data_IF_944263321678
#
_entry.id   IF_944263321678
#
_cell.length_a   1.000
_cell.length_b   1.000
_cell.length_c   1.000
_cell.angle_alpha   90.00
_cell.angle_beta   90.00
_cell.angle_gamma   90.00
#
_symmetry.space_group_name_H-M   'P 1'
#
loop_
_entity.id
_entity.type
_entity.pdbx_description
1 polymer ?
#
# COMPACT_ATOMS: atom_id res chain seq x y z
N UNK A 1 -31.48 -27.98 -7.57
CA UNK A 1 -30.91 -27.97 -6.39
C UNK A 1 -31.28 -27.09 -5.50
N UNK A 2 -31.68 -27.52 -4.36
CA UNK A 2 -31.92 -26.24 -3.02
C UNK A 2 -30.81 -26.12 -1.92
N UNK A 3 -30.10 -24.96 -2.18
CA UNK A 3 -29.23 -24.90 -1.49
C UNK A 3 -28.97 -23.20 -0.17
N UNK A 4 -28.99 -23.82 1.14
CA UNK A 4 -29.17 -22.78 1.89
C UNK A 4 -27.68 -22.11 1.89
N UNK A 5 -27.61 -20.62 2.01
CA UNK A 5 -26.01 -19.95 2.35
C UNK A 5 -26.51 -18.68 2.53
N UNK A 6 -25.15 -18.45 3.65
CA UNK A 6 -25.04 -17.24 4.37
C UNK A 6 -24.27 -15.93 3.34
N UNK A 7 -25.46 -14.75 3.32
CA UNK A 7 -25.08 -13.83 2.44
C UNK A 7 -23.70 -13.07 2.90
N UNK A 8 -22.86 -12.64 2.43
CA UNK A 8 -20.72 -12.20 2.64
C UNK A 8 -20.77 -10.96 1.75
N UNK A 9 -19.89 -10.40 2.73
CA UNK A 9 -19.86 -8.79 1.53
C UNK A 9 -18.60 -9.87 0.81
N UNK A 10 -18.26 -9.52 -0.09
CA UNK A 10 -17.27 -9.81 -1.12
C UNK A 10 -16.01 -9.46 -0.92
N UNK A 11 -15.63 -8.26 -0.19
CA UNK A 11 -14.72 -7.94 0.47
C UNK A 11 -14.65 -6.76 1.49
N UNK A 12 -14.03 -7.50 2.31
CA UNK A 12 -13.81 -6.05 3.65
C UNK A 12 -12.52 -5.90 3.94
N UNK A 13 -12.41 -4.49 4.75
CA UNK A 13 -11.34 -4.04 5.13
C UNK A 13 -10.91 -3.54 6.91
N UNK A 14 -10.37 -4.26 7.30
CA UNK A 14 -9.88 -4.33 9.00
C UNK A 14 -8.49 -3.60 9.02
N UNK A 15 -8.64 -2.32 9.40
CA UNK A 15 -7.92 -1.20 9.71
C UNK A 15 -7.28 -1.04 11.38
N UNK A 16 -6.01 -1.97 11.86
CA UNK A 16 -6.09 -1.83 12.79
C UNK A 16 -5.26 -0.90 13.40
N UNK A 17 -5.00 -0.48 14.61
CA UNK A 17 -4.09 0.54 15.08
C UNK A 17 -2.84 -0.34 14.85
N UNK A 18 -1.77 0.63 14.49
CA UNK A 18 -0.35 0.26 13.94
C UNK A 18 0.58 1.24 14.51
N UNK A 19 1.00 1.32 15.97
CA UNK A 19 2.03 2.08 16.51
C UNK A 19 3.31 2.67 16.20
N UNK A 20 3.56 1.81 14.96
CA UNK A 20 4.86 1.68 14.12
C UNK A 20 4.48 3.48 13.31
N UNK A 21 3.46 3.64 13.11
CA UNK A 21 3.35 4.98 12.01
C UNK A 21 2.95 6.00 12.71
N UNK A 22 3.39 6.18 14.23
CA UNK A 22 3.22 7.24 15.19
C UNK A 22 1.56 7.14 15.98
N UNK A 23 1.37 8.54 16.41
CA UNK A 23 0.48 8.74 17.32
C UNK A 23 -0.58 9.09 16.38
N UNK A 24 -1.72 7.86 16.37
CA UNK A 24 -2.98 8.14 16.35
C UNK A 24 -3.26 9.59 16.23
N UNK A 25 -3.82 10.55 15.16
CA UNK A 25 -3.96 12.05 15.16
C UNK A 25 -5.92 11.67 15.13
N UNK A 26 -5.85 11.16 13.90
CA UNK A 26 -7.74 11.37 13.57
C UNK A 26 -8.06 9.90 12.93
N UNK A 27 -9.47 10.15 13.29
CA UNK A 27 -10.24 8.92 12.61
C UNK A 27 -11.37 9.87 11.67
N UNK A 28 -10.91 10.16 9.90
CA UNK A 28 -11.65 10.86 9.29
C UNK A 28 -12.96 10.88 8.71
N UNK A 29 -13.36 9.37 9.64
CA UNK A 29 -14.81 8.78 8.90
C UNK A 29 -15.28 8.49 10.53
N UNK A 30 -17.08 8.07 10.18
CA UNK A 30 -17.74 8.20 11.25
C UNK A 30 -18.97 6.44 10.28
N UNK A 31 -19.63 5.68 11.47
CA UNK A 31 -20.23 4.62 11.26
C UNK A 31 -21.11 4.95 10.26
N UNK A 32 -21.32 4.37 9.15
CA UNK A 32 -22.65 4.61 8.27
C UNK A 32 -22.18 5.60 7.22
N UNK A 33 -20.90 5.95 7.52
CA UNK A 33 -20.43 6.59 6.12
C UNK A 33 -20.11 6.33 5.01
N UNK A 34 -20.17 6.53 3.59
CA UNK A 34 -19.61 5.55 2.13
C UNK A 34 -18.22 6.33 1.66
N UNK A 35 -17.54 4.88 1.60
CA UNK A 35 -15.96 5.48 1.39
C UNK A 35 -15.82 4.87 -0.34
N UNK A 36 -15.22 5.63 -0.99
CA UNK A 36 -14.43 5.35 -2.23
C UNK A 36 -12.80 4.62 -2.09
N UNK A 37 -12.57 3.96 -2.90
CA UNK A 37 -11.09 3.71 -3.06
C UNK A 37 -10.11 4.44 -2.90
N UNK A 38 -8.97 4.36 -2.01
CA UNK A 38 -8.12 5.58 -2.01
C UNK A 38 -8.35 6.74 -1.09
N UNK A 39 -9.58 6.82 -0.74
CA UNK A 39 -10.04 7.80 0.37
C UNK A 39 -9.20 7.42 1.81
N UNK A 40 -8.74 8.70 2.20
CA UNK A 40 -7.88 8.51 3.58
C UNK A 40 -9.14 8.20 4.58
N UNK A 41 -8.74 7.78 5.51
CA UNK A 41 -9.69 6.57 6.64
C UNK A 41 -9.01 7.22 7.78
N UNK A 42 -7.95 6.91 8.35
CA UNK A 42 -6.72 7.23 9.49
C UNK A 42 -5.87 8.33 9.44
N UNK A 43 -5.57 9.09 9.71
CA UNK A 43 -4.34 9.95 9.87
C UNK A 43 -3.84 9.65 11.05
N UNK A 44 -2.06 9.37 11.20
CA UNK A 44 -1.27 9.42 11.77
C UNK A 44 -0.34 11.18 12.06
N UNK A 45 0.03 10.72 12.96
CA UNK A 45 0.99 12.00 12.87
C UNK A 45 1.72 11.78 12.13
N UNK A 46 2.11 12.58 10.95
CA UNK A 46 3.34 13.38 10.28
C UNK A 46 4.55 13.38 10.54
N UNK A 47 4.80 14.29 11.53
CA UNK A 47 5.69 15.73 11.83
C UNK A 47 6.95 14.87 11.50
N UNK A 48 7.45 14.05 12.22
CA UNK A 48 8.25 12.90 12.38
C UNK A 48 8.89 13.07 10.94
N UNK A 49 7.81 12.49 10.01
CA UNK A 49 7.99 11.29 8.21
C UNK A 49 8.13 12.80 7.81
N UNK A 50 7.47 13.82 8.00
CA UNK A 50 7.58 14.81 7.19
C UNK A 50 9.03 15.46 7.10
N UNK A 51 9.16 15.84 8.55
CA UNK A 51 11.05 15.94 8.57
C UNK A 51 11.73 15.37 7.87
N UNK A 52 11.65 14.11 8.17
CA UNK A 52 12.91 12.76 7.66
C UNK A 52 12.71 12.69 5.33
N UNK A 53 11.53 13.14 5.23
CA UNK A 53 11.43 13.40 3.27
C UNK A 53 11.83 14.46 2.98
N UNK A 54 11.36 15.96 4.22
CA UNK A 54 12.47 17.14 3.75
C UNK A 54 13.70 16.90 3.96
N UNK A 55 14.21 16.41 4.33
CA UNK A 55 15.77 16.25 5.11
C UNK A 55 16.41 15.11 3.66
N UNK A 56 15.74 14.41 3.19
CA UNK A 56 16.04 13.31 2.32
C UNK A 56 15.72 14.21 0.64
N UNK A 57 15.11 15.03 0.59
CA UNK A 57 14.38 16.03 -0.24
C UNK A 57 15.92 17.04 -0.83
N UNK A 58 16.56 16.97 0.60
CA UNK A 58 17.64 18.38 0.81
C UNK A 58 18.63 17.46 0.80
N UNK A 59 19.17 16.00 0.45
CA UNK A 59 20.27 15.52 0.52
C UNK A 59 20.05 15.09 -1.20
N UNK A 60 18.65 15.26 -1.98
CA UNK A 60 18.94 14.99 -3.27
C UNK A 60 19.74 15.93 -3.87
N UNK A 61 19.10 16.90 -3.51
CA UNK A 61 19.45 18.39 -4.01
C UNK A 61 20.47 19.17 -4.02
N UNK A 62 21.43 18.22 -2.60
CA UNK A 62 22.99 18.83 -2.49
C UNK A 62 23.44 17.94 -3.89
N UNK A 63 23.19 16.38 -3.47
CA UNK A 63 23.67 15.45 -4.64
C UNK A 63 23.75 16.08 -6.11
N UNK A 64 22.62 16.57 -6.64
CA UNK A 64 22.84 17.65 -7.94
C UNK A 64 23.36 18.08 -8.22
N UNK A 65 23.83 19.25 -7.24
CA UNK A 65 24.56 20.34 -6.97
C UNK A 65 25.39 20.19 -7.29
N UNK A 66 26.40 19.12 -6.52
CA UNK A 66 27.58 19.19 -6.14
C UNK A 66 28.04 18.53 -7.70
N UNK A 67 27.25 17.39 -8.65
CA UNK A 67 27.47 16.89 -9.96
C UNK A 67 27.20 17.77 -11.09
N UNK A 68 26.29 18.83 -10.62
CA UNK A 68 26.47 19.76 -11.57
C UNK A 68 27.77 20.33 -12.07
N UNK A 69 27.79 21.52 -10.23
CA UNK A 69 29.33 21.91 -10.22
C UNK A 69 30.48 20.77 -10.74
N UNK A 70 30.36 19.72 -10.33
CA UNK A 70 31.92 19.20 -10.93
C UNK A 70 31.73 19.00 -12.75
N UNK A 71 31.07 18.78 -13.09
CA UNK A 71 30.24 18.42 -14.62
C UNK A 71 30.65 20.14 -15.39
N UNK A 72 30.02 21.17 -14.71
CA UNK A 72 30.35 22.41 -15.04
C UNK A 72 31.75 22.53 -15.58
N UNK A 73 32.32 22.82 -13.90
CA UNK A 73 33.34 23.27 -13.90
C UNK A 73 35.00 22.43 -14.07
N UNK A 74 34.31 21.36 -13.98
CA UNK A 74 35.41 20.26 -13.98
C UNK A 74 37.17 20.21 -13.31
N UNK A 75 37.52 19.42 -13.42
CA UNK A 75 39.04 19.86 -13.05
C UNK A 75 40.36 20.58 -14.31
N UNK A 76 40.85 21.09 -13.23
CA UNK A 76 41.62 22.27 -14.03
C UNK A 76 42.75 21.47 -14.43
N UNK A 77 43.72 21.34 -15.46
CA UNK A 77 44.86 20.75 -16.02
C UNK A 77 46.14 21.99 -15.80
N UNK A 78 46.77 21.78 -15.10
CA UNK A 78 47.96 22.47 -14.84
C UNK A 78 49.08 22.15 -15.96
N UNK A 79 48.99 22.84 -17.00
CA UNK A 79 50.12 22.40 -18.47
C UNK A 79 51.34 23.28 -18.28
N UNK A 80 52.25 22.67 -18.80
CA UNK A 80 53.79 22.82 -18.62
C UNK A 80 54.47 23.21 -19.95
N UNK A 81 53.86 22.71 -20.82
CA UNK A 81 53.88 23.27 -22.29
C UNK A 81 55.31 22.42 -23.03
N UNK A 82 55.02 21.26 -22.13
CA UNK A 82 55.98 19.62 -22.74
C UNK A 82 54.38 18.63 -22.79
N UNK A 83 54.17 18.72 -24.76
CA UNK A 83 53.01 17.79 -24.67
C UNK A 83 53.11 16.39 -24.65
N UNK A 84 53.76 15.85 -24.01
CA UNK A 84 54.00 14.31 -23.38
C UNK A 84 53.51 14.32 -22.04
N UNK A 85 53.82 15.48 -21.16
CA UNK A 85 53.44 15.15 -19.73
C UNK A 85 52.53 16.06 -19.81
N UNK A 86 51.87 16.90 -20.79
CA UNK A 86 50.32 18.09 -20.35
C UNK A 86 49.39 16.55 -21.03
N UNK A 87 49.63 15.79 -22.05
CA UNK A 87 48.59 14.17 -22.28
C UNK A 87 48.62 13.66 -21.39
N UNK A 88 49.69 13.23 -20.85
CA UNK A 88 49.61 12.29 -19.33
C UNK A 88 48.66 12.88 -18.72
N UNK A 89 49.01 14.40 -17.87
CA UNK A 89 48.17 15.06 -16.96
C UNK A 89 46.65 15.09 -17.31
N UNK A 90 46.63 15.25 -18.85
CA UNK A 90 45.45 15.26 -19.07
C UNK A 90 44.17 13.80 -18.77
N UNK A 91 44.86 12.54 -19.40
CA UNK A 91 44.78 11.69 -18.60
C UNK A 91 44.26 11.21 -17.72
N UNK A 92 45.13 11.78 -16.85
CA UNK A 92 44.98 11.44 -15.27
C UNK A 92 43.84 12.40 -14.84
N UNK A 93 43.58 13.43 -15.22
CA UNK A 93 42.74 14.01 -14.69
C UNK A 93 41.40 14.05 -15.35
N UNK A 94 41.00 13.44 -16.63
CA UNK A 94 40.51 12.71 -16.64
C UNK A 94 39.60 11.67 -16.04
N UNK A 95 40.49 10.93 -16.14
CA UNK A 95 39.94 9.50 -14.88
C UNK A 95 39.79 9.82 -13.44
N UNK A 96 40.28 10.76 -13.20
CA UNK A 96 39.93 11.25 -11.77
C UNK A 96 38.38 11.96 -11.97
N UNK A 97 37.99 12.65 -12.91
CA UNK A 97 37.15 13.05 -12.83
C UNK A 97 36.12 12.12 -13.37
N UNK A 98 35.86 10.99 -14.12
CA UNK A 98 35.41 9.92 -14.52
C UNK A 98 34.83 9.05 -12.90
N UNK A 99 35.49 9.36 -12.33
CA UNK A 99 35.50 8.28 -11.14
C UNK A 99 34.63 9.45 -9.61
N UNK A 100 35.05 10.31 -10.38
CA UNK A 100 34.40 11.17 -8.87
C UNK A 100 32.70 11.67 -9.80
N UNK A 101 32.48 11.85 -10.68
CA UNK A 101 31.33 11.58 -11.26
C UNK A 101 31.08 10.26 -11.31
N UNK A 102 31.06 9.35 -11.22
CA UNK A 102 30.60 7.81 -11.04
C UNK A 102 30.42 7.95 -9.50
N UNK A 103 31.55 8.37 -8.56
CA UNK A 103 30.82 8.58 -7.07
C UNK A 103 29.59 9.64 -6.86
N UNK A 104 29.94 10.43 -7.57
CA UNK A 104 28.67 11.54 -7.06
C UNK A 104 27.27 10.93 -7.77
N UNK A 105 27.76 10.35 -9.13
CA UNK A 105 25.96 9.43 -9.24
C UNK A 105 25.31 8.39 -8.00
N UNK A 106 26.30 7.77 -7.60
CA UNK A 106 26.20 6.52 -6.67
C UNK A 106 25.47 7.17 -5.98
N UNK A 107 26.43 8.28 -4.83
CA UNK A 107 25.61 9.09 -4.01
C UNK A 107 24.67 9.91 -4.11
N UNK A 108 24.18 10.34 -5.45
CA UNK A 108 22.89 10.62 -5.84
C UNK A 108 21.69 9.64 -5.82
N UNK A 109 21.78 7.96 -6.09
CA UNK A 109 21.33 7.30 -6.66
C UNK A 109 20.68 6.59 -5.08
N UNK A 110 21.49 6.48 -3.86
CA UNK A 110 21.93 6.17 -1.91
C UNK A 110 20.64 7.91 -1.99
N UNK A 111 21.13 8.81 -2.45
CA UNK A 111 19.88 9.96 -1.63
C UNK A 111 18.56 9.61 -2.31
N UNK A 112 18.29 9.20 -3.84
CA UNK A 112 17.01 9.15 -3.93
C UNK A 112 16.48 7.91 -3.72
N UNK A 113 16.77 6.59 -3.29
CA UNK A 113 16.26 5.79 -2.78
C UNK A 113 16.01 5.97 -1.08
N UNK A 114 16.73 6.68 -0.58
CA UNK A 114 16.52 7.31 0.76
C UNK A 114 15.15 8.32 0.92
N UNK A 115 15.16 9.07 0.33
CA UNK A 115 13.99 9.98 -0.34
C UNK A 115 12.91 9.23 -0.51
N UNK A 116 12.39 8.19 -1.27
CA UNK A 116 11.77 7.21 -1.83
C UNK A 116 11.19 6.35 -0.71
N UNK A 117 12.12 6.25 0.10
CA UNK A 117 11.77 5.36 1.66
C UNK A 117 11.08 6.28 2.57
N UNK A 118 11.66 7.56 2.80
CA UNK A 118 11.12 8.71 3.36
C UNK A 118 9.53 8.96 2.94
N UNK A 119 9.54 9.02 1.86
CA UNK A 119 8.50 9.05 1.07
C UNK A 119 7.34 8.15 1.35
N UNK A 120 7.31 6.81 1.13
CA UNK A 120 6.66 5.77 1.50
C UNK A 120 6.19 5.90 3.04
N UNK A 121 7.23 6.44 3.84
CA UNK A 121 6.64 6.29 5.85
C UNK A 121 6.17 7.53 5.82
N UNK A 122 6.31 8.48 5.04
CA UNK A 122 5.47 9.78 4.90
C UNK A 122 3.76 9.53 4.36
N UNK A 123 4.01 8.93 3.17
CA UNK A 123 2.53 8.43 2.98
C UNK A 123 1.89 7.07 3.60
N UNK A 124 2.20 6.55 4.34
CA UNK A 124 2.08 5.33 5.23
C UNK A 124 1.19 5.74 6.70
N UNK A 125 1.69 7.33 6.78
CA UNK A 125 1.43 7.86 7.70
C UNK A 125 -0.53 8.04 7.52
N UNK A 126 -0.84 8.07 6.57
CA UNK A 126 -2.38 8.45 6.09
C UNK A 126 -3.08 6.75 5.97
N UNK A 127 -4.18 6.07 6.07
CA UNK A 127 -4.20 4.94 5.70
C UNK A 127 -5.72 5.07 4.74
N UNK A 128 -5.56 4.62 3.53
CA UNK A 128 -6.65 4.49 3.13
C UNK A 128 -7.66 3.53 2.93
N UNK A 129 -8.63 4.04 2.02
CA UNK A 129 -9.63 3.03 1.68
C UNK A 129 -8.81 1.52 0.60
N UNK A 130 -9.46 0.74 0.98
CA UNK A 130 -8.87 -0.18 -0.53
C UNK A 130 -9.64 -0.16 -1.70
N UNK A 131 -10.83 -0.20 -0.71
CA UNK A 131 -12.39 -0.83 -1.18
C UNK A 131 -13.59 0.39 -1.18
N UNK A 132 -14.02 0.35 -2.16
CA UNK A 132 -15.78 1.38 -2.06
C UNK A 132 -16.19 0.57 -1.33
N UNK A 133 -17.10 1.08 -0.42
CA UNK A 133 -17.64 0.84 0.75
C UNK A 133 -18.37 1.43 1.76
N UNK A 134 -18.83 0.88 2.59
CA UNK A 134 -19.43 1.76 3.59
C UNK A 134 -18.72 1.42 5.44
N UNK A 135 -18.74 2.17 5.73
CA UNK A 135 -17.88 1.86 7.58
C UNK A 135 -19.08 1.45 8.37
N UNK A 136 -18.69 0.23 8.67
CA UNK A 136 -19.59 -0.15 9.60
C UNK A 136 -19.08 -0.44 11.30
N UNK A 137 -18.10 -0.07 11.72
CA UNK A 137 -17.18 -0.07 12.91
C UNK A 137 -16.44 1.47 12.97
N UNK A 138 -16.31 1.91 14.05
CA UNK A 138 -15.30 2.86 14.18
C UNK A 138 -15.12 2.93 15.90
N UNK A 139 -13.75 2.48 16.24
CA UNK A 139 -13.59 2.66 17.36
C UNK A 139 -12.12 3.88 17.49
N UNK A 140 -12.45 4.82 18.68
CA UNK A 140 -11.96 6.27 18.69
C UNK A 140 -11.09 5.84 20.37
N UNK A 141 -11.53 4.98 20.89
CA UNK A 141 -10.86 4.77 21.85
C UNK A 141 -10.00 3.93 22.24
N UNK A 142 -9.54 3.41 20.88
CA UNK A 142 -7.85 2.42 21.09
C UNK A 142 -6.94 3.07 21.62
N UNK A 143 -6.33 2.84 22.44
CA UNK A 143 -5.06 3.63 23.18
C UNK A 143 -3.69 2.92 22.84
N UNK A 144 -2.82 3.39 22.83
CA UNK A 144 -1.71 2.71 22.82
C UNK A 144 -0.80 2.06 23.78
N UNK A 145 -2.21 2.07 25.61
CA UNK A 145 -1.84 1.07 26.53
C UNK A 145 -2.65 -0.68 26.33
N UNK A 146 -2.92 -0.80 25.29
CA UNK A 146 -3.66 -2.24 24.95
C UNK A 146 -2.11 -3.14 24.15
N UNK A 147 -1.28 -3.39 25.18
CA UNK A 147 -0.20 -4.19 24.37
C UNK A 147 -1.15 -5.87 24.03
N UNK A 148 -0.91 -6.21 22.65
CA UNK A 148 -1.10 -7.86 22.57
C UNK A 148 -2.61 -8.44 21.32
N UNK A 149 -3.02 -7.55 21.34
CA UNK A 149 -4.42 -7.25 20.38
C UNK A 149 -4.48 -6.16 19.33
N UNK A 150 -4.76 -6.39 17.92
CA UNK A 150 -4.84 -5.88 16.57
C UNK A 150 -6.14 -5.35 16.86
N UNK A 151 -6.29 -3.96 17.27
CA UNK A 151 -7.64 -3.50 17.93
C UNK A 151 -7.69 -2.70 16.55
N UNK A 152 -9.12 -2.93 16.11
CA UNK A 152 -9.98 -2.61 14.79
C UNK A 152 -9.97 -1.38 15.14
N UNK A 153 -9.22 -0.25 14.60
CA UNK A 153 -10.01 1.31 14.14
C UNK A 153 -11.51 1.42 13.49
N UNK A 154 -11.06 1.07 12.61
CA UNK A 154 -12.41 0.73 11.16
C UNK A 154 -12.41 0.03 10.61
N UNK A 155 -14.20 -1.09 10.42
CA UNK A 155 -14.20 -1.96 10.05
C UNK A 155 -14.95 -1.37 8.65
N UNK A 156 -14.50 -1.50 7.12
CA UNK A 156 -15.19 -0.72 5.99
C UNK A 156 -15.78 -2.50 5.36
N UNK A 157 -16.82 -2.64 4.81
CA UNK A 157 -17.78 -3.42 4.37
C UNK A 157 -17.64 -2.96 2.96
N UNK A 158 -17.11 -4.00 1.85
CA UNK A 158 -17.35 -3.24 0.18
C UNK A 158 -19.21 -3.47 0.30
N UNK A 159 -19.69 -1.84 -0.90
CA UNK A 159 -20.84 -2.53 -1.53
C UNK A 159 -20.98 -2.81 -2.17
N UNK A 160 -19.77 -3.47 -3.47
CA UNK A 160 -19.94 -4.38 -3.91
C UNK A 160 -21.04 -5.62 -4.32
N UNK A 161 -20.58 -6.91 -4.85
CA UNK A 161 -21.26 -7.59 -5.50
C UNK A 161 -21.05 -8.46 -3.89
N UNK A 162 -22.59 -8.73 -3.65
CA UNK A 162 -22.30 -9.51 -2.28
C UNK A 162 -22.36 -11.05 -2.95
N UNK A 163 -21.74 -11.85 -1.65
CA UNK A 163 -21.83 -13.28 -2.32
C UNK A 163 -22.53 -13.96 -1.33
N UNK A 164 -22.85 -15.84 -1.59
CA UNK A 164 -23.63 -16.16 -0.87
C UNK A 164 -22.64 -17.22 -0.68
N UNK A 165 -22.18 -17.82 0.53
CA UNK A 165 -21.61 -18.83 0.57
C UNK A 165 -22.71 -20.25 1.20
N UNK A 166 -22.59 -20.79 0.60
CA UNK A 166 -23.27 -22.04 1.00
C UNK A 166 -22.94 -23.52 1.07
N UNK A 167 -23.31 -24.22 2.42
CA UNK A 167 -22.60 -25.48 2.03
C UNK A 167 -23.21 -26.83 1.03
N UNK A 168 -22.17 -27.25 0.71
CA UNK A 168 -23.18 -28.58 -0.37
C UNK A 168 -22.86 -29.34 -0.16
N UNK A 169 -24.03 -30.71 -0.03
CA UNK A 169 -23.59 -32.35 0.03
C UNK A 169 -22.99 -32.59 -0.91
N UNK A 170 -22.06 -33.78 -1.26
CA UNK A 170 -21.85 -35.04 -1.88
C UNK A 170 -22.39 -34.91 -3.10
N UNK A 171 -24.03 -35.81 -2.60
CA UNK A 171 -24.59 -35.57 -3.82
C UNK A 171 -25.25 -34.75 -5.09
N UNK A 172 -24.93 -33.01 -4.39
CA UNK A 172 -25.39 -32.24 -4.92
C UNK A 172 -24.07 -31.74 -6.06
N UNK A 173 -22.84 -32.16 -5.84
CA UNK A 173 -21.55 -31.75 -6.45
C UNK A 173 -21.36 -31.96 -7.46
N UNK A 174 -21.87 -33.13 -7.99
CA UNK A 174 -22.17 -33.37 -9.77
C UNK A 174 -22.69 -32.56 -10.30
N UNK A 175 -23.82 -31.81 -9.79
CA UNK A 175 -25.26 -31.27 -10.33
C UNK A 175 -24.09 -29.82 -10.41
N UNK A 176 -23.15 -29.30 -10.15
CA UNK A 176 -23.40 -27.56 -10.14
C UNK A 176 -21.43 -27.64 -10.48
N UNK A 177 -21.71 -26.59 -11.17
CA UNK A 177 -20.61 -25.86 -11.88
C UNK A 177 -20.04 -24.63 -11.93
N UNK A 178 -18.56 -24.38 -11.98
CA UNK A 178 -18.23 -22.38 -11.77
C UNK A 178 -18.94 -21.95 -13.12
N UNK A 179 -19.67 -20.96 -12.70
CA UNK A 179 -20.08 -19.99 -14.27
C UNK A 179 -21.90 -20.64 -13.78
N UNK A 180 -22.32 -21.44 -13.94
CA UNK A 180 -23.78 -21.67 -13.27
C UNK A 180 -24.97 -20.82 -12.77
N UNK A 181 -25.68 -19.88 -13.66
CA UNK A 181 -26.58 -19.20 -12.73
C UNK A 181 -27.70 -19.73 -11.57
N UNK A 182 -27.33 -18.94 -10.84
CA UNK A 182 -28.68 -18.81 -9.46
C UNK A 182 -29.17 -18.51 -9.22
N UNK A 183 -30.77 -18.79 -8.82
CA UNK A 183 -31.59 -17.94 -8.39
C UNK A 183 -31.58 -17.96 -6.67
N UNK A 184 -30.99 -16.80 -6.06
CA UNK A 184 -31.39 -16.42 -4.96
C UNK A 184 -32.31 -15.80 -4.32
N UNK A 185 -33.06 -16.55 -3.21
CA UNK A 185 -34.45 -16.28 -2.63
C UNK A 185 -34.19 -15.73 -1.17
N UNK A 186 -34.74 -15.55 -0.18
CA UNK A 186 -34.12 -14.75 1.44
C UNK A 186 -35.67 -14.99 2.05
N UNK A 187 -35.81 -16.07 3.00
CA UNK A 187 -36.97 -15.87 3.92
C UNK A 187 -36.99 -14.57 5.05
N UNK A 188 -35.88 -13.12 4.58
CA UNK A 188 -36.31 -11.65 5.19
C UNK A 188 -37.17 -10.94 3.91
N UNK A 189 -36.68 -11.54 2.65
CA UNK A 189 -37.77 -10.72 1.79
C UNK A 189 -38.14 -11.22 1.29
N UNK A 190 -39.53 -12.05 1.77
CA UNK A 190 -40.79 -13.04 0.62
C UNK A 190 -40.96 -12.27 -0.38
N UNK A 191 -40.78 -13.27 -1.60
CA UNK A 191 -40.77 -12.72 -3.37
C UNK A 191 -40.20 -12.35 -3.50
N UNK A 192 -39.24 -11.35 -3.34
CA UNK A 192 -37.52 -11.25 -3.92
C UNK A 192 -36.99 -12.21 -4.15
N UNK A 193 -36.23 -11.95 -5.72
CA UNK A 193 -35.30 -13.04 -6.54
C UNK A 193 -34.19 -12.53 -6.96
N UNK A 194 -33.14 -12.82 -6.61
CA UNK A 194 -31.80 -12.39 -7.13
C UNK A 194 -31.55 -13.46 -7.89
N UNK A 195 -30.50 -12.65 -9.09
CA UNK A 195 -29.54 -13.86 -10.06
C UNK A 195 -28.18 -13.82 -9.22
N UNK A 196 -27.62 -14.82 -9.66
CA UNK A 196 -26.05 -14.85 -9.32
C UNK A 196 -25.59 -16.23 -10.09
N UNK A 197 -24.52 -15.98 -10.27
CA UNK A 197 -23.45 -17.08 -10.70
C UNK A 197 -22.53 -17.58 -9.59
N UNK A 198 -22.32 -18.91 -10.18
CA UNK A 198 -21.50 -19.69 -9.13
C UNK A 198 -19.85 -19.29 -9.40
N UNK A 199 -19.36 -18.91 -8.51
CA UNK A 199 -18.00 -18.39 -8.71
C UNK A 199 -16.85 -19.37 -8.40
N UNK A 200 -17.22 -19.89 -7.55
CA UNK A 200 -16.34 -20.89 -7.06
C UNK A 200 -16.83 -22.27 -6.38
N UNK A 201 -16.28 -23.23 -6.56
CA UNK A 201 -16.96 -24.84 -5.78
C UNK A 201 -15.59 -25.09 -5.34
N UNK A 202 -15.35 -25.76 -4.08
CA UNK A 202 -14.62 -26.03 -3.33
C UNK A 202 -14.99 -28.06 -3.01
N UNK A 203 -13.74 -28.30 -3.59
CA UNK A 203 -13.60 -29.65 -3.30
C UNK A 203 -12.96 -30.32 -2.24
N UNK A 204 -12.54 -29.64 -1.51
CA UNK A 204 -12.50 -30.26 -0.18
C UNK A 204 -13.80 -30.17 0.54
N UNK A 205 -13.56 -31.38 1.26
CA UNK A 205 -14.58 -31.31 2.81
C UNK A 205 -14.14 -30.69 3.90
N UNK A 206 -15.15 -29.70 3.88
CA UNK A 206 -14.93 -28.95 5.34
C UNK A 206 -15.42 -29.24 6.60
N UNK A 207 -14.36 -29.23 7.49
CA UNK A 207 -14.95 -30.32 9.38
C UNK A 207 -16.19 -29.31 9.00
N UNK A 208 -17.51 -29.81 9.59
CA UNK A 208 -18.80 -29.04 9.88
C UNK A 208 -18.45 -28.92 11.58
N UNK A 209 -17.83 -27.37 11.40
CA UNK A 209 -18.00 -26.96 12.77
C UNK A 209 -17.22 -25.39 12.40
N UNK A 210 -16.70 -24.82 11.50
CA UNK A 210 -16.40 -23.48 11.68
C UNK A 210 -17.25 -22.69 10.64
N UNK A 211 -18.10 -22.59 10.72
CA UNK A 211 -18.51 -21.29 10.04
C UNK A 211 -19.35 -20.05 11.58
#
# INVERSE_FOLDING_TARGET
>A
VLLTGKVTANQEQYIYFDGTKGDLQSILVNVGDQVTAGQAIVQYSSTEAQSAYDAAVRAVNKADRQLNDLMTNGVTIDTTGDEEADSSSASQAQRSLDTQVGDLRDARADAVANMEKAKALLDATTVKSSTDGTVVEVNKDVSKSTTGTNQTLVHIVSNGNLQVKGELSEYNLANISVGQEVTLTSKVYPGKKWTGKISYVANYPTEAGQA
#
